data_IF_031967191098
#
_entry.id   IF_031967191098
#
_cell.length_a   1.000
_cell.length_b   1.000
_cell.length_c   1.000
_cell.angle_alpha   90.00
_cell.angle_beta   90.00
_cell.angle_gamma   90.00
#
_symmetry.space_group_name_H-M   'P 1'
#
loop_
_entity.id
_entity.type
_entity.pdbx_description
1 polymer ?
#
# COMPACT_ATOMS: atom_id res chain seq x y z
N UNK A 1 -7.10 5.98 12.49
CA UNK A 1 -6.24 4.98 11.84
C UNK A 1 -7.17 3.79 11.37
N UNK A 2 -6.87 3.33 10.29
CA UNK A 2 -7.54 2.67 9.64
C UNK A 2 -6.84 1.11 9.18
N UNK A 3 -7.45 -0.11 9.69
CA UNK A 3 -6.54 -1.59 9.18
C UNK A 3 -7.01 -1.94 7.93
N UNK A 4 -5.55 -1.89 7.18
CA UNK A 4 -5.74 -2.55 5.17
C UNK A 4 -5.17 -4.01 5.51
N UNK A 5 -6.46 -4.34 5.06
CA UNK A 5 -6.17 -6.22 5.21
C UNK A 5 -5.40 -6.45 4.16
N UNK A 6 -3.87 -6.99 3.94
CA UNK A 6 -3.10 -7.61 3.15
C UNK A 6 -3.76 -9.10 2.55
N UNK A 7 -4.45 -9.07 1.48
CA UNK A 7 -4.99 -10.30 0.98
C UNK A 7 -4.22 -11.37 0.50
N UNK A 8 -2.52 -10.96 0.03
CA UNK A 8 -1.58 -11.67 -0.28
C UNK A 8 -1.12 -12.88 0.78
N UNK A 9 -1.82 -12.69 2.26
CA UNK A 9 -1.70 -13.29 2.98
C UNK A 9 -2.59 -14.15 3.10
N UNK A 10 -4.06 -13.58 2.61
CA UNK A 10 -5.26 -14.53 2.67
C UNK A 10 -4.87 -16.39 2.08
N UNK A 11 -6.27 -16.75 2.00
CA UNK A 11 -6.45 -17.96 1.61
C UNK A 11 -6.77 -18.37 0.17
N UNK A 12 -5.65 -17.97 -0.70
CA UNK A 12 -6.00 -17.68 -2.26
C UNK A 12 -7.32 -18.32 -2.59
N UNK A 13 -7.09 -19.66 -2.34
CA UNK A 13 -7.87 -20.65 -2.78
C UNK A 13 -9.45 -20.37 -2.41
N UNK A 14 -10.09 -19.76 -1.48
CA UNK A 14 -11.08 -19.72 -0.65
C UNK A 14 -11.06 -18.14 -0.10
N UNK A 15 -10.93 -17.39 -1.02
CA UNK A 15 -10.35 -15.66 -0.52
C UNK A 15 -11.79 -14.94 -0.03
N UNK A 16 -12.60 -15.27 -0.37
CA UNK A 16 -13.77 -14.42 -0.20
C UNK A 16 -13.91 -15.14 1.15
N UNK A 17 -14.34 -16.42 1.26
CA UNK A 17 -14.50 -16.85 2.71
C UNK A 17 -13.34 -16.40 3.53
N UNK A 18 -12.21 -16.53 3.50
CA UNK A 18 -11.30 -15.86 4.21
C UNK A 18 -11.05 -14.64 4.81
N UNK A 19 -11.58 -13.37 4.15
CA UNK A 19 -11.67 -12.36 4.10
C UNK A 19 -13.00 -12.04 5.10
N UNK A 20 -13.94 -13.06 4.65
CA UNK A 20 -15.46 -12.60 5.69
C UNK A 20 -15.46 -13.38 7.15
N UNK A 21 -14.68 -14.07 6.95
CA UNK A 21 -14.01 -14.72 8.58
C UNK A 21 -13.19 -13.88 9.53
N UNK A 22 -12.78 -12.91 8.78
CA UNK A 22 -11.88 -12.13 9.29
C UNK A 22 -12.64 -10.64 9.12
N UNK A 23 -13.83 -10.15 8.78
CA UNK A 23 -14.13 -8.78 9.01
C UNK A 23 -14.06 -8.19 9.76
N UNK A 24 -14.34 -8.60 11.16
CA UNK A 24 -14.04 -7.90 12.35
C UNK A 24 -12.53 -7.16 12.49
N UNK A 25 -11.71 -7.57 12.12
CA UNK A 25 -10.52 -7.14 12.23
C UNK A 25 -10.10 -6.03 11.43
N UNK A 26 -10.96 -5.76 10.64
CA UNK A 26 -10.12 -4.73 9.45
C UNK A 26 -11.41 -4.16 8.69
N UNK A 27 -10.99 -2.83 8.13
CA UNK A 27 -11.85 -1.57 7.86
C UNK A 27 -11.60 -1.92 6.32
N UNK A 28 -10.95 -1.91 5.64
CA UNK A 28 -10.20 -1.98 4.02
C UNK A 28 -9.06 -3.20 3.56
N UNK A 29 -9.71 -3.34 2.31
CA UNK A 29 -8.65 -4.42 1.57
C UNK A 29 -7.74 -3.73 1.13
N UNK A 30 -6.32 -4.07 1.21
CA UNK A 30 -5.04 -4.46 0.61
C UNK A 30 -4.82 -5.12 -0.47
N UNK A 31 -4.18 -4.75 -1.88
CA UNK A 31 -3.98 -5.41 -3.00
C UNK A 31 -2.93 -5.23 -3.44
N UNK A 32 -1.90 -5.94 -3.22
CA UNK A 32 -0.29 -5.96 -3.77
C UNK A 32 -0.27 -6.77 -5.04
N UNK A 33 0.19 -6.03 -6.08
CA UNK A 33 0.49 -6.65 -7.34
C UNK A 33 1.58 -6.45 -7.85
N UNK A 34 2.27 -7.74 -8.36
CA UNK A 34 3.56 -7.27 -8.61
C UNK A 34 3.93 -8.16 -9.85
N UNK A 35 4.70 -7.68 -11.18
CA UNK A 35 5.09 -8.22 -12.14
C UNK A 35 6.18 -8.92 -12.53
N UNK A 36 7.31 -9.23 -11.41
CA UNK A 36 8.03 -10.28 -11.85
C UNK A 36 9.71 -9.23 -12.29
N UNK A 37 8.86 -7.91 -12.10
CA UNK A 37 10.26 -7.25 -12.76
C UNK A 37 11.03 -6.48 -11.37
N UNK A 38 10.23 -5.28 -11.00
CA UNK A 38 10.16 -5.01 -9.98
C UNK A 38 10.23 -5.48 -8.40
N UNK A 39 10.21 -6.82 -8.93
CA UNK A 39 9.84 -7.86 -7.22
C UNK A 39 10.40 -9.11 -8.06
N UNK A 40 11.32 -9.69 -7.30
CA UNK A 40 11.16 -11.33 -8.06
C UNK A 40 9.58 -12.19 -7.97
N UNK A 41 8.60 -11.85 -7.35
CA UNK A 41 7.62 -12.20 -6.89
C UNK A 41 6.58 -11.53 -8.41
N UNK A 42 6.03 -12.69 -9.16
CA UNK A 42 4.38 -12.57 -9.54
C UNK A 42 3.28 -12.53 -8.64
N UNK A 43 2.50 -11.73 -8.63
CA UNK A 43 1.49 -11.63 -7.68
C UNK A 43 0.12 -11.94 -8.50
N UNK A 44 -0.53 -10.92 -7.59
CA UNK A 44 -2.09 -11.63 -8.16
C UNK A 44 -2.01 -10.32 -9.56
N UNK A 45 -3.21 -11.03 -10.35
CA UNK A 45 -3.80 -10.20 -11.61
C UNK A 45 -4.35 -9.58 -11.08
N UNK A 46 -4.43 -8.24 -11.95
CA UNK A 46 -5.21 -7.25 -12.30
C UNK A 46 -6.70 -7.41 -11.72
N UNK A 47 -7.14 -8.30 -12.40
CA UNK A 47 -8.41 -8.37 -12.24
C UNK A 47 -9.11 -8.55 -10.88
N UNK A 48 -8.76 -9.56 -10.03
CA UNK A 48 -8.76 -9.15 -8.60
C UNK A 48 -9.38 -7.97 -7.76
N UNK A 49 -9.14 -6.78 -8.83
CA UNK A 49 -9.53 -5.67 -8.11
C UNK A 49 -11.13 -5.35 -8.38
N UNK A 50 -11.72 -5.88 -9.22
CA UNK A 50 -12.92 -5.85 -9.69
C UNK A 50 -14.04 -6.66 -9.58
N UNK A 51 -12.81 -8.37 -9.29
CA UNK A 51 -13.82 -9.31 -8.83
C UNK A 51 -14.05 -9.52 -7.37
N UNK A 52 -13.01 -8.64 -6.63
CA UNK A 52 -13.44 -8.09 -4.93
C UNK A 52 -14.31 -6.94 -4.67
N UNK A 53 -14.07 -5.96 -5.90
CA UNK A 53 -15.18 -4.68 -5.78
C UNK A 53 -16.52 -4.58 -6.03
N UNK A 54 -16.96 -6.10 -7.01
CA UNK A 54 -18.33 -6.71 -7.43
C UNK A 54 -18.71 -7.98 -6.12
N UNK A 55 -17.86 -8.26 -5.28
CA UNK A 55 -18.39 -9.00 -4.19
C UNK A 55 -18.14 -8.53 -2.67
N UNK A 56 -17.65 -7.35 -2.46
CA UNK A 56 -17.67 -6.54 -1.14
C UNK A 56 -17.78 -5.08 -1.54
N UNK A 57 -18.24 -4.65 -0.01
CA UNK A 57 -18.12 -3.16 -0.14
C UNK A 57 -17.15 -2.83 0.42
N UNK A 58 -15.99 -2.99 0.74
CA UNK A 58 -15.16 -2.52 1.17
C UNK A 58 -14.22 -1.49 0.36
N UNK A 59 -13.38 -0.25 0.81
CA UNK A 59 -12.10 0.13 0.14
C UNK A 59 -11.70 -0.19 -0.26
N UNK A 60 -10.68 -0.32 -1.63
CA UNK A 60 -9.70 -1.27 -2.20
C UNK A 60 -8.17 -0.27 -2.18
N UNK A 61 -7.78 -0.40 -1.68
CA UNK A 61 -6.15 0.03 -1.11
C UNK A 61 -4.91 -0.96 -2.46
N UNK A 62 -5.10 -0.15 -3.96
CA UNK A 62 -4.14 -1.09 -4.43
C UNK A 62 -2.61 -0.51 -4.53
N UNK A 63 -1.81 -1.57 -4.29
CA UNK A 63 -0.51 -1.13 -4.53
C UNK A 63 -0.04 -1.79 -5.49
N UNK A 64 0.65 -1.02 -6.13
CA UNK A 64 1.31 -1.29 -7.91
C UNK A 64 2.97 -1.45 -7.40
N UNK A 65 3.11 -2.34 -7.20
CA UNK A 65 4.84 -2.88 -7.39
C UNK A 65 5.42 -3.10 -8.66
N UNK A 66 4.67 -2.42 -10.01
CA UNK A 66 5.74 -2.60 -11.01
C UNK A 66 6.34 -1.65 -12.01
N UNK A 67 7.12 -2.14 -12.81
CA UNK A 67 7.40 -1.11 -13.88
C UNK A 67 6.80 -0.68 -15.12
N UNK A 68 6.39 0.46 -15.09
CA UNK A 68 5.51 1.03 -16.37
C UNK A 68 3.72 1.27 -15.85
N UNK A 69 4.52 2.12 -14.62
CA UNK A 69 2.96 2.19 -13.77
C UNK A 69 1.54 3.35 -14.12
N UNK A 70 2.04 4.08 -15.11
CA UNK A 70 0.61 4.46 -16.03
C UNK A 70 -0.23 3.41 -16.74
N UNK A 71 0.40 2.84 -17.48
CA UNK A 71 -0.81 1.72 -17.88
C UNK A 71 -1.42 0.74 -17.21
N UNK A 72 -1.12 0.70 -15.89
CA UNK A 72 -1.76 -0.42 -15.16
C UNK A 72 -2.43 0.72 -14.16
N UNK A 73 -2.56 1.86 -13.46
CA UNK A 73 -3.53 2.97 -12.80
C UNK A 73 -4.57 2.99 -13.31
N UNK A 74 -4.94 3.20 -14.55
CA UNK A 74 -6.04 3.34 -15.21
C UNK A 74 -7.03 2.62 -14.81
N UNK A 75 -6.55 0.95 -15.30
CA UNK A 75 -6.98 -0.36 -15.39
C UNK A 75 -7.56 -0.68 -13.89
N UNK A 76 -6.44 -0.56 -13.23
CA UNK A 76 -6.96 -0.61 -11.68
C UNK A 76 -8.19 0.42 -11.05
N UNK A 77 -7.86 1.54 -11.49
CA UNK A 77 -9.05 2.58 -10.76
C UNK A 77 -10.54 1.82 -11.77
N UNK A 78 -10.63 1.57 -13.10
CA UNK A 78 -11.69 1.72 -13.78
C UNK A 78 -12.13 0.75 -13.25
N UNK A 79 -11.55 -0.45 -12.71
CA UNK A 79 -12.04 -1.88 -11.50
C UNK A 79 -12.48 -1.74 -10.48
N UNK A 80 -12.11 -0.20 -9.82
CA UNK A 80 -12.72 0.32 -9.01
C UNK A 80 -11.81 0.15 -7.70
N UNK A 81 -10.49 0.59 -8.07
CA UNK A 81 -9.79 0.96 -6.99
C UNK A 81 -10.14 2.46 -6.18
N UNK A 82 -9.64 2.58 -4.80
CA UNK A 82 -10.32 3.48 -4.09
C UNK A 82 -9.02 4.56 -3.70
N UNK A 83 -8.09 3.97 -3.63
CA UNK A 83 -6.59 4.38 -3.46
C UNK A 83 -5.60 3.66 -4.58
N UNK A 84 -4.89 3.83 -5.43
CA UNK A 84 -3.49 3.32 -6.06
C UNK A 84 -2.33 4.27 -5.26
N UNK A 85 -1.54 3.09 -5.04
CA UNK A 85 -0.16 3.22 -4.69
C UNK A 85 1.31 3.30 -5.80
N UNK A 86 2.22 3.93 -6.10
CA UNK A 86 3.06 3.59 -7.06
C UNK A 86 4.43 3.70 -6.56
N UNK A 87 5.47 3.42 -7.00
CA UNK A 87 6.63 3.27 -5.89
C UNK A 87 7.79 4.50 -6.55
N UNK A 88 8.15 5.26 -6.06
CA UNK A 88 9.23 6.27 -6.64
C UNK A 88 10.21 5.73 -7.05
N UNK A 89 10.67 4.17 -7.00
CA UNK A 89 11.59 3.74 -7.57
C UNK A 89 11.56 3.22 -9.00
N UNK A 90 10.46 3.33 -9.58
CA UNK A 90 9.73 2.79 -10.73
C UNK A 90 8.88 3.64 -11.35
N UNK A 91 8.57 4.70 -11.02
CA UNK A 91 7.86 5.80 -11.67
C UNK A 91 8.29 7.12 -11.30
N UNK A 92 9.15 7.94 -12.38
CA UNK A 92 9.47 9.55 -12.29
C UNK A 92 8.75 10.25 -12.12
N UNK A 93 8.99 12.28 -11.77
CA UNK A 93 8.09 13.13 -11.51
C UNK A 93 7.31 13.06 -12.28
N UNK A 94 7.98 12.79 -13.37
CA UNK A 94 7.09 13.76 -15.09
C UNK A 94 6.08 12.35 -15.06
N UNK A 95 6.57 11.60 -15.25
CA UNK A 95 5.56 10.16 -15.16
C UNK A 95 4.15 10.25 -14.29
N UNK A 96 4.44 10.90 -12.89
CA UNK A 96 3.61 10.69 -11.65
C UNK A 96 2.79 11.61 -11.88
N UNK A 97 3.17 13.44 -12.51
CA UNK A 97 2.62 14.37 -12.58
C UNK A 97 1.75 13.83 -13.74
N UNK A 98 1.78 13.19 -14.75
CA UNK A 98 0.63 12.57 -15.71
C UNK A 98 -0.26 11.58 -15.15
N UNK A 99 -0.12 10.99 -14.37
CA UNK A 99 -0.71 10.36 -13.57
C UNK A 99 -1.72 11.18 -12.80
N UNK A 100 -1.33 11.74 -12.00
CA UNK A 100 -1.95 12.77 -10.82
C UNK A 100 -2.64 13.89 -11.18
N UNK A 101 -2.54 13.94 -12.57
CA UNK A 101 -3.53 15.18 -13.63
C UNK A 101 -4.93 14.53 -13.85
N UNK A 102 -4.72 13.04 -14.07
CA UNK A 102 -5.69 12.80 -15.14
C UNK A 102 -6.88 11.34 -14.13
N UNK A 103 -6.33 11.42 -12.30
CA UNK A 103 -6.66 10.21 -11.87
C UNK A 103 -6.45 11.16 -10.07
N UNK A 104 -7.67 11.00 -9.45
CA UNK A 104 -7.21 11.74 -7.91
C UNK A 104 -7.05 10.40 -7.28
N UNK A 105 -6.64 10.54 -5.60
CA UNK A 105 -6.10 9.27 -4.72
C UNK A 105 -5.22 7.99 -5.29
N UNK A 106 -4.21 8.77 -5.81
CA UNK A 106 -2.78 8.29 -6.35
C UNK A 106 -1.89 8.68 -5.07
N UNK A 107 -1.44 7.63 -4.56
CA UNK A 107 -0.01 7.47 -3.64
C UNK A 107 1.07 7.67 -3.90
N UNK A 108 2.15 7.71 -3.69
CA UNK A 108 3.87 7.78 -3.72
C UNK A 108 3.94 6.67 -2.39
N UNK A 109 4.27 5.57 -2.98
CA UNK A 109 5.24 4.95 -2.01
C UNK A 109 7.05 4.90 -2.42
N UNK A 110 7.73 4.39 -1.50
CA UNK A 110 8.90 4.50 -1.06
C UNK A 110 9.50 3.04 -0.20
N UNK A 111 10.17 1.70 -1.07
CA UNK A 111 11.18 1.09 -0.46
C UNK A 111 11.75 1.52 0.80
N UNK A 112 12.30 0.16 1.68
CA UNK A 112 12.84 0.61 3.29
C UNK A 112 14.56 1.22 2.63
N UNK A 113 14.71 1.14 1.39
CA UNK A 113 16.20 1.29 1.42
C UNK A 113 16.26 2.48 0.60
N UNK A 114 15.31 2.86 0.40
CA UNK A 114 15.11 4.68 -0.29
C UNK A 114 15.64 5.78 0.67
N UNK A 115 16.29 6.69 0.13
CA UNK A 115 16.33 7.91 0.51
C UNK A 115 15.08 8.57 1.23
N UNK A 116 14.31 9.01 2.55
CA UNK A 116 13.08 9.18 2.32
C UNK A 116 13.12 11.00 1.72
N UNK A 117 14.27 11.60 1.59
CA UNK A 117 14.46 13.29 0.67
C UNK A 117 13.54 13.31 -0.26
N UNK A 118 13.54 11.87 -1.09
CA UNK A 118 13.19 11.67 -2.45
C UNK A 118 11.79 12.01 -2.71
N UNK A 119 10.59 11.85 -1.53
CA UNK A 119 9.58 11.97 -1.32
C UNK A 119 9.09 13.39 -1.60
N UNK A 120 9.54 14.24 -1.27
CA UNK A 120 9.91 15.79 -1.20
C UNK A 120 9.43 16.49 -2.54
N UNK A 121 9.69 15.71 -3.80
CA UNK A 121 9.84 16.05 -5.28
C UNK A 121 8.39 15.40 -5.66
N UNK A 122 7.89 14.75 -4.65
CA UNK A 122 5.69 14.16 -5.41
C UNK A 122 5.17 14.67 -4.37
N UNK A 123 5.35 15.49 -3.11
CA UNK A 123 4.92 15.92 -2.32
C UNK A 123 3.31 17.64 -3.08
N UNK A 124 4.36 17.86 -4.04
CA UNK A 124 3.06 19.05 -4.27
C UNK A 124 2.11 18.03 -5.71
N UNK A 125 2.32 16.86 -5.54
CA UNK A 125 1.19 16.04 -6.65
C UNK A 125 0.61 15.35 -5.51
N UNK A 126 1.02 14.88 -4.53
CA UNK A 126 -0.24 13.79 -3.85
C UNK A 126 0.08 14.03 -2.39
N UNK A 127 -1.47 14.07 -1.78
CA UNK A 127 -1.27 13.83 0.05
C UNK A 127 -1.12 12.28 0.18
N UNK A 128 -0.65 10.96 -0.07
CA UNK A 128 -1.01 9.82 -0.13
C UNK A 128 0.10 9.04 -0.35
N UNK A 129 0.92 8.74 0.85
CA UNK A 129 2.56 8.00 1.16
C UNK A 129 2.20 6.85 1.68
N UNK A 130 2.89 6.04 1.04
CA UNK A 130 3.34 4.22 1.52
C UNK A 130 4.53 4.39 1.80
N UNK A 131 5.08 3.90 3.21
CA UNK A 131 6.00 3.54 3.76
C UNK A 131 6.28 1.81 3.53
N UNK A 132 6.80 1.48 2.78
CA UNK A 132 7.03 -0.34 2.98
C UNK A 132 8.50 -0.64 3.65
N UNK A 133 7.69 -1.12 4.61
CA UNK A 133 8.84 -1.32 5.84
C UNK A 133 9.28 -3.29 5.88
N UNK A 134 9.15 -3.63 4.70
CA UNK A 134 10.31 -5.01 4.51
C UNK A 134 10.27 -5.05 2.96
N UNK A 135 11.05 -6.24 2.69
CA UNK A 135 11.71 -6.70 1.30
C UNK A 135 10.39 -6.84 0.23
N UNK A 136 10.22 -5.37 -0.79
CA UNK A 136 9.16 -6.40 -1.78
C UNK A 136 8.47 -7.43 -2.15
N UNK A 137 7.39 -7.84 -2.76
CA UNK A 137 7.16 -9.04 -2.95
C UNK A 137 6.41 -10.26 -2.56
N UNK A 138 6.61 -10.68 -1.08
CA UNK A 138 6.51 -11.99 -0.14
C UNK A 138 5.90 -11.14 1.35
N UNK A 139 4.80 -11.64 1.73
CA UNK A 139 4.03 -11.81 3.24
C UNK A 139 4.77 -12.45 4.08
N UNK A 140 4.47 -11.66 4.68
CA UNK A 140 5.16 -12.98 6.51
C UNK A 140 6.99 -12.40 6.68
N UNK A 141 7.03 -11.55 6.22
CA UNK A 141 8.55 -10.99 5.99
C UNK A 141 9.09 -10.29 7.76
N UNK A 142 10.52 -10.53 7.94
CA UNK A 142 10.58 -9.83 9.21
C UNK A 142 10.82 -8.49 9.02
N UNK A 143 10.35 -7.63 9.51
CA UNK A 143 11.02 -5.82 9.24
C UNK A 143 12.26 -5.41 8.75
N UNK A 144 12.15 -4.71 7.93
CA UNK A 144 13.66 -4.20 7.26
C UNK A 144 14.05 -3.04 7.87
N UNK A 145 12.89 -2.31 8.55
CA UNK A 145 13.52 -1.09 9.42
C UNK A 145 12.63 -1.50 10.63
N UNK A 146 13.02 -0.36 11.05
CA UNK A 146 11.86 0.44 13.08
C UNK A 146 10.96 0.82 12.18
N UNK A 147 9.67 0.43 12.50
CA UNK A 147 8.61 1.11 12.02
C UNK A 147 8.26 2.46 12.16
N UNK A 148 8.71 2.91 13.45
CA UNK A 148 8.75 4.36 14.44
C UNK A 148 9.73 5.49 13.80
N UNK A 149 10.99 4.79 13.74
CA UNK A 149 11.77 5.23 13.07
C UNK A 149 12.02 5.89 11.60
N UNK A 150 11.35 5.08 10.96
CA UNK A 150 10.77 5.43 9.45
C UNK A 150 9.71 6.06 9.41
N UNK A 151 8.77 6.30 10.27
CA UNK A 151 7.48 7.14 10.68
C UNK A 151 8.29 8.38 11.03
N UNK A 152 8.39 8.21 11.98
CA UNK A 152 9.55 9.82 12.07
C UNK A 152 10.68 10.18 11.25
N UNK A 153 11.45 9.44 10.42
CA UNK A 153 11.46 10.40 9.71
C UNK A 153 10.85 11.00 8.40
N UNK A 154 10.13 10.09 8.00
CA UNK A 154 8.64 10.67 7.03
C UNK A 154 8.60 12.11 8.00
N UNK A 155 7.91 12.11 8.91
CA UNK A 155 7.70 13.53 9.35
C UNK A 155 8.44 14.58 9.70
N UNK A 156 9.46 14.39 9.19
CA UNK A 156 10.85 15.59 9.15
C UNK A 156 11.01 15.73 8.21
N UNK A 157 10.53 15.28 6.78
CA UNK A 157 10.62 15.45 5.58
C UNK A 157 9.53 15.85 4.64
N UNK A 158 8.68 15.20 4.84
CA UNK A 158 7.10 15.56 4.45
C UNK A 158 6.07 17.00 5.97
N UNK A 159 6.41 17.81 5.82
CA UNK A 159 5.91 18.64 7.03
C UNK A 159 4.17 18.72 6.74
N UNK A 160 3.37 18.61 5.35
CA UNK A 160 2.16 19.35 5.11
C UNK A 160 1.23 18.42 6.43
N UNK A 161 0.32 19.23 6.75
CA UNK A 161 -0.64 19.03 8.04
C UNK A 161 -1.52 18.00 7.31
N UNK A 162 -1.82 17.64 5.80
CA UNK A 162 -3.16 17.05 5.57
C UNK A 162 -2.68 16.09 4.73
N UNK A 163 -2.13 14.79 5.09
CA UNK A 163 -1.67 14.04 4.31
C UNK A 163 -2.15 12.60 4.96
N UNK A 164 -2.18 11.47 3.99
CA UNK A 164 -2.55 10.09 4.32
C UNK A 164 -1.55 9.08 4.64
N UNK A 165 -1.08 8.93 5.71
CA UNK A 165 0.37 7.90 5.54
C UNK A 165 -0.29 6.89 6.20
N UNK A 166 0.25 5.83 4.77
CA UNK A 166 0.10 4.05 5.07
C UNK A 166 1.62 3.56 5.45
N UNK A 167 1.47 2.38 6.35
CA UNK A 167 2.71 1.83 6.43
C UNK A 167 2.04 0.80 5.92
N UNK A 168 3.13 -0.25 5.75
CA UNK A 168 3.06 -1.45 5.07
C UNK A 168 4.28 -2.38 5.51
N UNK A 169 3.66 -3.59 5.78
CA UNK A 169 4.70 -4.54 5.92
C UNK A 169 5.25 -5.14 7.76
N UNK A 170 4.87 -6.05 7.76
CA UNK A 170 5.30 -6.60 9.08
C UNK A 170 5.18 -6.01 10.27
N UNK A 171 3.38 -5.27 10.34
CA UNK A 171 3.15 -4.60 11.31
C UNK A 171 2.14 -5.86 11.78
N UNK A 172 2.32 -5.85 13.39
CA UNK A 172 1.51 -6.42 14.33
C UNK A 172 0.60 -5.71 14.96
N UNK A 173 -0.45 -6.34 15.99
CA UNK A 173 -1.10 -5.61 16.37
C UNK A 173 -0.48 -4.96 17.93
N UNK A 174 0.54 -5.28 18.60
CA UNK A 174 1.28 -4.53 18.71
C UNK A 174 2.05 -2.90 18.72
N UNK A 175 2.45 -2.89 17.39
CA UNK A 175 3.09 -1.74 16.66
C UNK A 175 1.45 -0.65 16.85
N UNK A 176 0.31 -1.02 16.70
CA UNK A 176 -0.98 0.06 15.98
C UNK A 176 -0.68 0.73 16.99
N UNK A 177 -0.81 0.81 18.42
CA UNK A 177 -0.82 2.05 19.33
C UNK A 177 0.48 2.89 19.19
N UNK A 178 1.46 2.61 18.96
CA UNK A 178 2.61 3.65 18.87
C UNK A 178 2.91 4.29 17.04
N UNK A 179 2.22 3.37 15.82
CA UNK A 179 1.85 4.03 15.09
C UNK A 179 1.06 4.87 14.76
N UNK A 180 -0.36 4.72 15.36
CA UNK A 180 -0.59 5.96 15.81
C UNK A 180 -0.42 6.96 15.96
N UNK A 181 0.04 7.24 17.36
CA UNK A 181 0.57 8.18 18.12
C UNK A 181 1.37 9.40 17.37
N UNK A 182 2.37 8.22 16.37
CA UNK A 182 3.13 9.00 15.37
C UNK A 182 2.65 9.30 13.77
N UNK A 183 1.17 9.35 13.94
CA UNK A 183 0.80 10.42 12.70
C UNK A 183 0.34 9.19 11.71
N UNK A 184 0.30 7.85 11.66
CA UNK A 184 -0.01 6.82 11.06
C UNK A 184 -1.69 6.67 10.51
N UNK A 185 -2.26 6.94 9.50
CA UNK A 185 -3.42 6.99 9.11
C UNK A 185 -3.97 5.53 8.44
N UNK A 186 -3.38 4.60 8.38
CA UNK A 186 -3.37 3.39 7.20
C UNK A 186 -1.92 2.09 8.09
N UNK A 187 -2.77 1.47 8.24
CA UNK A 187 -1.61 0.21 8.99
C UNK A 187 -1.94 -1.07 8.01
N UNK A 188 -1.09 -1.32 7.43
CA UNK A 188 -1.63 -2.56 6.66
C UNK A 188 -1.01 -3.53 7.13
N UNK A 189 -2.05 -4.65 7.30
CA UNK A 189 -1.51 -6.42 7.97
C UNK A 189 -1.92 -7.25 7.69
N UNK A 190 -1.68 -8.92 7.48
CA UNK A 190 -1.37 -9.35 6.10
C UNK A 190 -1.49 -10.96 7.73
N UNK A 191 -0.63 -11.09 8.00
CA UNK A 191 -0.53 -12.19 8.81
C UNK A 191 -0.98 -12.28 10.09
N UNK A 192 -1.26 -10.96 10.91
CA UNK A 192 -1.68 -10.70 11.87
C UNK A 192 -3.44 -11.21 11.59
N UNK A 193 -3.79 -10.90 10.41
CA UNK A 193 -5.31 -11.16 10.49
C UNK A 193 -5.78 -12.13 10.20
N UNK A 194 -4.51 -13.19 9.06
CA UNK A 194 -5.20 -14.40 8.16
C UNK A 194 -4.68 -15.39 9.39
N UNK A 195 -3.78 -15.08 10.23
CA UNK A 195 -3.18 -16.15 10.53
C UNK A 195 -1.99 -16.98 9.65
N UNK A 196 -0.85 -16.80 9.04
CA UNK A 196 -0.07 -17.53 8.24
C UNK A 196 1.51 -16.89 9.41
#
# INVERSE_FOLDING_TARGET
MNISASIQAANQLNLLTDIKNNSDKFDQLHIDITDGHFTSNIGLSLDIVSLLKNQTDYKLDVHLMLENNSKYVEKVIDYGADIVTVHCESTDIDEFKSITNNYDNIGIGILPSTNMEVLKSYADFTSIFLLLTVNPGFSNQHKAVNLVDRVNEFNKVITEKSTTLIIDGGVTAEDLQSLKDNGVDIAVQGGAIFGK
#
